data_IF_626233812242
#
_entry.id   IF_626233812242
#
_cell.length_a   1.000
_cell.length_b   1.000
_cell.length_c   1.000
_cell.angle_alpha   90.00
_cell.angle_beta   90.00
_cell.angle_gamma   90.00
#
_symmetry.space_group_name_H-M   'P 1'
#
loop_
_entity.id
_entity.type
_entity.pdbx_description
1 polymer ?
#
# COMPACT_ATOMS: atom_id res chain seq x y z
N UNK A 1 -11.96 3.18 -20.32
CA UNK A 1 -12.96 3.73 -18.93
C UNK A 1 -11.67 4.30 -18.26
N UNK A 2 -11.95 5.00 -17.25
CA UNK A 2 -10.66 5.24 -16.77
C UNK A 2 -11.54 6.07 -15.07
N UNK A 3 -11.52 5.30 -13.76
CA UNK A 3 -11.85 5.82 -12.76
C UNK A 3 -11.77 7.18 -12.27
N UNK A 4 -10.55 8.22 -13.30
CA UNK A 4 -10.98 9.12 -12.48
C UNK A 4 -9.97 10.45 -13.64
N UNK A 5 -10.38 9.70 -14.97
CA UNK A 5 -10.09 10.97 -16.29
C UNK A 5 -8.66 10.73 -16.88
N UNK A 6 -7.61 10.20 -15.71
CA UNK A 6 -6.26 10.06 -16.07
C UNK A 6 -5.41 9.04 -15.62
N UNK A 7 -4.43 8.87 -15.57
CA UNK A 7 -3.66 7.38 -15.42
C UNK A 7 -2.18 7.77 -15.22
N UNK A 8 -1.94 9.38 -14.69
CA UNK A 8 -0.60 9.68 -13.98
C UNK A 8 -1.47 9.24 -12.00
N UNK A 9 -0.24 8.91 -11.56
CA UNK A 9 -0.47 8.91 -10.20
C UNK A 9 -1.46 10.47 -9.32
N UNK A 10 -2.03 10.08 -8.36
CA UNK A 10 -2.84 11.02 -7.89
C UNK A 10 -2.80 12.08 -7.08
N UNK A 11 -1.44 11.89 -6.55
CA UNK A 11 -0.76 12.67 -5.69
C UNK A 11 0.76 12.71 -5.71
N UNK A 12 1.50 13.59 -5.09
CA UNK A 12 2.58 13.73 -5.27
C UNK A 12 3.47 12.75 -4.46
N UNK A 13 5.11 12.97 -4.80
CA UNK A 13 5.80 11.96 -4.52
C UNK A 13 6.03 12.58 -2.69
N UNK A 14 6.49 14.25 -2.50
CA UNK A 14 6.13 14.21 -0.96
C UNK A 14 5.12 14.29 0.15
N UNK A 15 3.72 14.02 -0.79
CA UNK A 15 2.60 13.75 0.33
C UNK A 15 2.57 11.90 0.91
N UNK A 16 3.48 11.64 0.60
CA UNK A 16 3.36 10.11 0.80
C UNK A 16 4.30 9.92 2.68
N UNK A 17 5.04 10.89 2.70
CA UNK A 17 5.75 11.17 3.78
C UNK A 17 4.12 11.62 5.16
N UNK A 18 3.34 12.25 4.77
CA UNK A 18 2.94 12.36 5.66
C UNK A 18 1.70 11.53 5.84
N UNK A 19 1.24 10.35 5.14
CA UNK A 19 0.48 9.80 5.43
C UNK A 19 0.29 8.72 6.57
N UNK A 20 -0.94 8.83 7.10
CA UNK A 20 -1.13 8.00 8.32
C UNK A 20 -1.05 6.63 8.30
N UNK A 21 -1.41 6.27 7.12
CA UNK A 21 -1.17 4.67 6.58
C UNK A 21 -0.98 4.83 5.19
N UNK A 22 0.16 3.31 4.83
CA UNK A 22 0.82 3.28 3.57
C UNK A 22 -0.01 1.70 3.74
N UNK A 23 -0.85 1.49 2.83
CA UNK A 23 -1.34 0.12 1.98
C UNK A 23 -0.51 -0.02 0.83
N UNK A 24 0.54 -1.04 0.84
CA UNK A 24 1.43 -1.38 -0.31
C UNK A 24 1.16 -3.22 -0.88
N UNK A 25 -0.11 -2.47 -2.18
CA UNK A 25 0.12 -3.88 -3.09
C UNK A 25 0.43 -3.78 -4.21
N UNK A 26 0.95 -5.34 -4.77
CA UNK A 26 1.79 -5.39 -5.77
C UNK A 26 3.12 -4.81 -6.08
N UNK A 27 3.77 -4.13 -5.31
CA UNK A 27 4.59 -3.24 -5.32
C UNK A 27 6.32 -3.84 -4.35
N UNK A 28 7.04 -3.31 -5.25
CA UNK A 28 8.43 -3.62 -4.28
C UNK A 28 9.22 -2.49 -4.60
N UNK A 29 8.23 -1.03 -3.84
CA UNK A 29 9.15 -0.13 -4.06
C UNK A 29 10.39 0.07 -3.45
N UNK A 30 10.83 -0.59 -2.51
CA UNK A 30 12.52 -0.43 -2.35
C UNK A 30 13.49 -0.65 -3.57
N UNK A 31 13.14 -1.93 -3.82
CA UNK A 31 14.03 -2.39 -5.21
C UNK A 31 14.08 -1.50 -6.31
N UNK A 32 12.51 -1.09 -6.69
CA UNK A 32 11.90 -0.77 -8.07
C UNK A 32 11.92 1.34 -8.33
N UNK A 33 11.46 1.82 -6.83
CA UNK A 33 11.88 3.12 -6.50
C UNK A 33 12.24 4.05 -5.40
N UNK A 34 13.61 3.98 -5.09
CA UNK A 34 14.60 3.92 -3.97
C UNK A 34 13.68 5.45 -3.35
N UNK A 35 13.58 6.21 -4.18
CA UNK A 35 13.10 7.73 -3.46
C UNK A 35 11.73 7.77 -2.92
N UNK A 36 11.05 6.52 -3.71
CA UNK A 36 9.46 6.94 -3.14
C UNK A 36 10.03 5.87 -1.70
N UNK A 37 10.37 5.05 -1.69
CA UNK A 37 10.72 4.23 -0.76
C UNK A 37 11.44 5.30 0.22
N UNK A 38 11.99 5.88 0.25
CA UNK A 38 12.59 6.81 1.59
C UNK A 38 11.47 7.60 2.30
N UNK A 39 10.47 8.21 1.27
CA UNK A 39 9.52 9.22 1.76
C UNK A 39 9.08 8.21 2.46
N UNK A 40 8.21 7.10 2.06
CA UNK A 40 7.56 5.48 2.86
C UNK A 40 8.27 6.04 4.11
N UNK A 41 9.25 5.06 4.49
CA UNK A 41 10.03 5.01 5.57
C UNK A 41 10.53 6.65 6.48
N UNK A 42 9.78 7.58 6.08
CA UNK A 42 9.81 8.91 7.00
C UNK A 42 8.35 8.67 7.50
N UNK A 43 6.97 8.22 6.55
CA UNK A 43 5.94 8.03 7.05
C UNK A 43 5.79 7.20 8.59
N UNK A 44 6.48 6.07 7.93
CA UNK A 44 6.79 5.09 8.93
C UNK A 44 7.48 4.85 10.16
N UNK A 45 8.29 6.43 10.44
CA UNK A 45 9.16 6.69 11.52
C UNK A 45 8.49 7.61 12.17
N UNK A 46 7.43 8.56 11.37
CA UNK A 46 6.55 9.78 11.94
C UNK A 46 5.54 9.09 12.68
N UNK A 47 4.95 7.57 12.51
CA UNK A 47 4.03 7.15 13.00
C UNK A 47 2.90 5.92 12.38
N UNK A 48 3.36 6.65 10.72
CA UNK A 48 2.27 5.81 10.12
C UNK A 48 2.26 4.29 10.23
N UNK A 49 0.87 3.69 9.89
CA UNK A 49 1.08 2.44 9.76
C UNK A 49 1.38 1.82 8.36
N UNK A 50 1.87 0.75 8.39
CA UNK A 50 2.08 -0.03 7.25
C UNK A 50 2.07 -1.07 6.90
N UNK A 51 0.84 -1.36 5.71
CA UNK A 51 0.58 -2.65 5.13
C UNK A 51 1.26 -2.54 4.06
N UNK A 52 1.43 -4.22 4.20
CA UNK A 52 1.99 -4.57 3.11
C UNK A 52 1.61 -5.81 2.62
N UNK A 53 0.83 -5.98 1.08
CA UNK A 53 0.16 -7.11 0.48
C UNK A 53 1.23 -7.57 -0.74
N UNK A 54 2.38 -8.69 -0.31
CA UNK A 54 2.83 -9.20 -1.54
C UNK A 54 3.14 -10.79 -1.47
N UNK A 55 2.68 -11.53 -2.44
CA UNK A 55 3.40 -12.73 -1.95
C UNK A 55 5.01 -13.29 -1.66
N UNK A 56 5.48 -12.65 -1.85
CA UNK A 56 6.78 -12.67 -1.22
C UNK A 56 7.21 -11.73 -0.45
N UNK A 57 8.27 -12.49 0.53
CA UNK A 57 8.87 -11.17 1.85
C UNK A 57 9.51 -10.47 1.20
N UNK A 58 9.28 -9.18 0.47
CA UNK A 58 10.03 -8.01 0.29
C UNK A 58 10.77 -7.41 1.58
N UNK A 59 11.86 -6.42 1.27
CA UNK A 59 12.34 -5.26 2.30
C UNK A 59 11.14 -4.51 3.38
N UNK A 60 10.04 -4.13 2.45
CA UNK A 60 9.17 -3.21 3.06
C UNK A 60 8.54 -4.26 4.04
N UNK A 61 7.85 -5.79 3.47
CA UNK A 61 7.28 -6.65 4.95
C UNK A 61 8.38 -6.84 5.73
N UNK A 62 9.74 -6.47 6.06
CA UNK A 62 10.33 -6.78 7.45
C UNK A 62 10.11 -5.19 8.28
N UNK A 63 9.02 -4.31 7.81
CA UNK A 63 8.76 -3.01 8.77
C UNK A 63 7.66 -2.86 8.60
N UNK A 64 7.21 -3.59 7.95
CA UNK A 64 5.65 -3.32 8.05
C UNK A 64 4.95 -3.88 9.43
N UNK A 65 3.89 -2.91 9.51
CA UNK A 65 3.08 -3.92 10.95
C UNK A 65 1.87 -4.92 10.39
N UNK A 66 1.53 -5.50 9.16
CA UNK A 66 0.73 -5.92 8.92
C UNK A 66 1.40 -6.88 7.38
N UNK A 67 1.89 -8.25 7.62
CA UNK A 67 2.38 -8.57 6.27
C UNK A 67 1.42 -9.22 5.92
N UNK A 68 0.68 -9.57 4.68
CA UNK A 68 -0.27 -10.07 3.95
C UNK A 68 0.40 -10.72 2.95
N UNK A 69 0.66 -12.22 3.19
CA UNK A 69 1.07 -13.17 2.02
C UNK A 69 0.02 -13.76 1.23
N UNK A 70 -0.44 -12.87 -0.25
CA UNK A 70 -1.41 -13.60 -0.57
C UNK A 70 -1.12 -14.35 -1.87
N UNK A 71 -2.33 -14.91 -1.99
CA UNK A 71 -1.47 -15.70 -3.49
C UNK A 71 -1.85 -15.51 -4.69
N UNK A 72 -0.84 -15.33 -5.80
CA UNK A 72 -0.61 -14.58 -6.71
C UNK A 72 -1.89 -14.54 -7.66
N UNK A 73 -2.36 -13.25 -8.08
CA UNK A 73 -3.82 -13.10 -8.73
C UNK A 73 -5.08 -13.04 -7.83
N UNK A 74 -4.80 -13.28 -6.40
CA UNK A 74 -5.51 -12.74 -5.70
C UNK A 74 -6.19 -11.49 -4.80
N UNK A 75 -5.55 -10.55 -5.77
CA UNK A 75 -5.83 -8.85 -4.96
C UNK A 75 -7.08 -8.40 -5.48
N UNK A 76 -7.78 -8.78 -6.05
CA UNK A 76 -9.53 -8.51 -6.24
C UNK A 76 -10.27 -9.19 -4.87
N UNK A 77 -9.95 -10.67 -4.59
CA UNK A 77 -10.58 -10.61 -3.64
C UNK A 77 -10.00 -10.47 -2.51
N UNK A 78 -8.81 -9.93 -2.25
CA UNK A 78 -8.79 -8.83 -0.82
C UNK A 78 -9.67 -7.99 -1.12
N UNK A 79 -9.45 -7.07 -2.28
CA UNK A 79 -9.85 -5.79 -2.36
C UNK A 79 -11.45 -5.63 -2.21
N UNK A 80 -12.29 -6.88 -2.64
CA UNK A 80 -13.58 -6.95 -2.65
C UNK A 80 -14.03 -7.45 -0.92
N UNK A 81 -13.10 -8.39 -0.36
CA UNK A 81 -13.19 -8.97 0.69
C UNK A 81 -13.25 -7.28 1.92
N UNK A 82 -12.53 -6.42 1.41
CA UNK A 82 -11.92 -5.15 2.01
C UNK A 82 -13.39 -4.38 2.21
N UNK A 83 -13.76 -4.45 0.29
CA UNK A 83 -15.16 -3.45 0.36
C UNK A 83 -16.40 -3.86 0.94
N UNK A 84 -16.50 -5.39 0.99
CA UNK A 84 -17.36 -6.07 1.88
C UNK A 84 -17.48 -5.63 3.54
N UNK A 85 -16.44 -5.53 4.22
CA UNK A 85 -16.22 -5.42 5.39
C UNK A 85 -16.71 -3.58 5.60
N UNK A 86 -16.07 -2.51 4.97
CA UNK A 86 -16.37 -1.18 4.75
C UNK A 86 -18.06 -1.03 4.70
N UNK A 87 -19.05 -1.95 3.73
CA UNK A 87 -20.12 -1.52 3.77
C UNK A 87 -20.77 -2.09 4.69
N UNK A 88 -20.34 -3.45 5.32
CA UNK A 88 -20.94 -3.80 6.25
C UNK A 88 -20.86 -3.24 7.68
N UNK A 89 -20.09 -2.67 7.79
CA UNK A 89 -19.73 -2.20 8.99
C UNK A 89 -19.79 -0.72 8.86
N UNK A 90 -20.70 -0.08 7.58
CA UNK A 90 -20.84 1.25 7.75
C UNK A 90 -19.88 2.10 8.47
N UNK A 91 -18.34 1.94 7.58
CA UNK A 91 -17.21 2.75 7.52
C UNK A 91 -16.98 3.75 6.28
#
# INVERSE_FOLDING_TARGET
MTMFGAGAMTNSIPEIREAELLFVIGSNTTEAHPIIAMEMKRAVRRGAKLIVADPRAIWLSEIADTYLQLAPGTDVALLNAMTHVIITEGL
#
